data_IF_593860859274
#
_entry.id   IF_593860859274
#
_cell.length_a   1.000
_cell.length_b   1.000
_cell.length_c   1.000
_cell.angle_alpha   90.00
_cell.angle_beta   90.00
_cell.angle_gamma   90.00
#
_symmetry.space_group_name_H-M   'P 1'
#
loop_
_entity.id
_entity.type
_entity.pdbx_description
1 polymer ?
#
# COMPACT_ATOMS: atom_id res chain seq x y z
N UNK A 1 8.87 -3.26 -10.75
CA UNK A 1 8.35 -4.17 -10.15
C UNK A 1 7.04 -3.95 -9.43
N UNK A 2 6.00 -3.87 -10.19
CA UNK A 2 4.87 -2.96 -10.02
C UNK A 2 3.79 -4.07 -9.11
N UNK A 3 4.06 -5.19 -9.45
CA UNK A 3 2.82 -6.25 -9.44
C UNK A 3 2.94 -6.72 -7.68
N UNK A 4 4.17 -6.96 -7.14
CA UNK A 4 4.81 -7.22 -5.86
C UNK A 4 4.00 -6.47 -5.02
N UNK A 5 3.67 -5.82 -5.03
CA UNK A 5 3.10 -4.36 -4.33
C UNK A 5 1.67 -5.00 -3.71
N UNK A 6 1.10 -4.83 -4.87
CA UNK A 6 -0.19 -5.23 -4.61
C UNK A 6 -0.69 -6.37 -4.27
N UNK A 7 -0.15 -7.88 -4.70
CA UNK A 7 -0.29 -8.69 -4.33
C UNK A 7 0.05 -9.00 -2.92
N UNK A 8 0.99 -8.38 -2.29
CA UNK A 8 1.51 -8.22 -0.49
C UNK A 8 0.58 -8.00 -0.28
N UNK A 9 -0.29 -6.68 -0.71
CA UNK A 9 -1.18 -5.61 0.19
C UNK A 9 -2.50 -6.99 0.25
N UNK A 10 -2.93 -7.29 -0.83
CA UNK A 10 -4.15 -8.35 -0.76
C UNK A 10 -3.70 -9.73 -0.17
N UNK A 11 -3.04 -10.11 0.01
CA UNK A 11 -2.38 -11.54 0.84
C UNK A 11 -2.41 -10.79 2.25
N UNK A 12 -2.02 -10.05 2.65
CA UNK A 12 -2.04 -9.69 3.83
C UNK A 12 -3.36 -9.29 4.27
N UNK A 13 -4.19 -8.74 3.59
CA UNK A 13 -5.40 -8.66 3.80
C UNK A 13 -6.57 -9.40 4.10
N UNK A 14 -5.98 -10.71 3.81
CA UNK A 14 -6.29 -12.27 3.55
C UNK A 14 -7.10 -12.43 2.13
N UNK A 15 -6.82 -11.88 1.28
CA UNK A 15 -7.48 -12.14 0.20
C UNK A 15 -6.22 -12.76 -0.47
N UNK A 16 -6.51 -14.16 -0.77
CA UNK A 16 -6.25 -14.90 -1.85
C UNK A 16 -6.57 -14.90 -2.71
N UNK A 17 -6.24 -13.82 -3.29
CA UNK A 17 -5.75 -12.94 -4.82
C UNK A 17 -5.01 -13.53 -5.49
N UNK A 18 -5.38 -14.95 -6.21
CA UNK A 18 -4.48 -15.42 -7.09
C UNK A 18 -3.55 -14.34 -8.16
N UNK A 19 -2.58 -14.58 -8.28
CA UNK A 19 -1.78 -13.08 -8.88
C UNK A 19 -2.39 -13.15 -10.34
N UNK A 20 -2.02 -14.20 -10.98
CA UNK A 20 -1.93 -14.63 -12.18
C UNK A 20 -3.91 -14.16 -12.31
N UNK A 21 -4.66 -14.80 -11.67
CA UNK A 21 -6.03 -14.20 -11.41
C UNK A 21 -6.39 -12.72 -11.90
N UNK A 22 -5.72 -12.16 -11.13
CA UNK A 22 -5.71 -10.68 -11.04
C UNK A 22 -5.27 -9.52 -12.58
N UNK A 23 -4.03 -10.36 -12.98
CA UNK A 23 -3.58 -9.96 -14.39
C UNK A 23 -4.72 -10.51 -15.61
N UNK A 24 -5.44 -11.36 -15.62
CA UNK A 24 -6.13 -11.53 -16.33
C UNK A 24 -7.25 -11.13 -16.24
N UNK A 25 -8.06 -10.74 -14.95
CA UNK A 25 -9.42 -9.93 -15.08
C UNK A 25 -9.30 -8.93 -15.11
N UNK A 26 -8.19 -7.87 -14.59
CA UNK A 26 -7.93 -6.46 -14.46
C UNK A 26 -7.11 -5.92 -15.64
N UNK A 27 -6.70 -7.11 -16.61
CA UNK A 27 -5.65 -6.29 -17.50
C UNK A 27 -4.48 -5.91 -17.17
N UNK A 28 -3.90 -6.46 -16.05
CA UNK A 28 -2.70 -5.59 -15.80
C UNK A 28 -1.19 -6.69 -16.66
N UNK A 29 -1.28 -5.58 -18.03
CA UNK A 29 -0.35 -5.67 -18.49
C UNK A 29 0.50 -5.10 -18.83
N UNK A 30 2.17 -5.12 -18.10
CA UNK A 30 3.08 -4.79 -17.97
C UNK A 30 3.64 -3.19 -17.52
N UNK A 31 2.12 -2.27 -17.34
CA UNK A 31 2.60 -0.84 -17.30
C UNK A 31 2.46 -1.19 -15.65
N UNK A 32 1.78 -1.92 -15.05
CA UNK A 32 1.80 -1.87 -13.46
C UNK A 32 0.37 -1.91 -12.82
N UNK A 33 0.21 -2.00 -11.75
CA UNK A 33 -0.83 -1.73 -10.58
C UNK A 33 -1.30 -0.40 -10.60
N UNK A 34 -2.17 0.90 -10.92
CA UNK A 34 -2.21 2.02 -10.41
C UNK A 34 -3.53 1.51 -9.08
N UNK A 35 -3.47 2.68 -8.54
CA UNK A 35 -3.98 3.09 -7.07
C UNK A 35 -5.45 2.95 -7.56
N UNK A 36 -6.35 3.44 -8.78
CA UNK A 36 -7.28 3.63 -9.38
C UNK A 36 -8.08 1.45 -8.99
N UNK A 37 -7.05 0.69 -9.74
CA UNK A 37 -6.87 -0.56 -9.91
C UNK A 37 -7.32 -1.00 -8.74
N UNK A 38 -5.87 -1.11 -7.68
CA UNK A 38 -6.12 -1.45 -5.82
C UNK A 38 -7.62 -0.90 -5.15
N UNK A 39 -8.44 0.48 -5.68
CA UNK A 39 -9.40 0.97 -5.08
C UNK A 39 -10.45 0.05 -5.76
N UNK A 40 -10.63 -0.33 -7.16
CA UNK A 40 -11.45 -1.02 -7.70
C UNK A 40 -12.02 -2.35 -7.03
N UNK A 41 -10.41 -3.04 -7.21
CA UNK A 41 -10.36 -4.61 -6.94
C UNK A 41 -10.84 -4.52 -5.09
N UNK A 42 -10.50 -4.09 -4.48
CA UNK A 42 -10.98 -3.69 -3.14
C UNK A 42 -12.25 -3.51 -3.13
N UNK A 43 -13.02 -2.51 -4.10
CA UNK A 43 -14.34 -2.65 -3.77
C UNK A 43 -14.79 -3.44 -4.44
N UNK A 44 -15.08 -4.33 -5.57
CA UNK A 44 -15.48 -5.51 -6.28
C UNK A 44 -15.18 -7.01 -4.81
N UNK A 45 -13.95 -6.60 -3.81
CA UNK A 45 -14.17 -7.43 -2.22
C UNK A 45 -14.94 -6.93 -1.41
N UNK A 46 -15.72 -5.77 -1.16
CA UNK A 46 -16.76 -5.19 -0.59
C UNK A 46 -15.69 -5.01 0.48
N UNK A 47 -14.51 -4.71 0.01
CA UNK A 47 -13.39 -4.08 1.58
C UNK A 47 -13.88 -2.79 1.10
N UNK A 48 -13.91 -1.79 2.30
CA UNK A 48 -13.99 -0.65 2.64
C UNK A 48 -12.12 0.29 2.35
N UNK A 49 -12.15 0.60 1.25
CA UNK A 49 -11.19 1.60 0.95
C UNK A 49 -11.31 2.93 0.96
N UNK A 50 -10.51 3.72 1.62
CA UNK A 50 -10.35 5.23 1.24
C UNK A 50 -8.99 5.78 1.13
N UNK A 51 -8.75 6.47 0.19
CA UNK A 51 -7.63 6.93 0.22
C UNK A 51 -7.93 8.87 0.45
N UNK A 52 -6.81 8.86 1.59
CA UNK A 52 -6.91 9.78 2.28
C UNK A 52 -5.41 10.57 1.43
N UNK A 53 -5.80 11.85 1.23
CA UNK A 53 -4.18 12.54 1.27
C UNK A 53 -3.91 13.50 3.09
N UNK A 54 -2.80 13.05 3.16
CA UNK A 54 -2.41 13.63 4.33
C UNK A 54 -0.66 14.05 4.89
N UNK A 55 -0.50 14.98 5.57
CA UNK A 55 0.65 14.83 5.64
C UNK A 55 1.35 13.61 6.30
N UNK A 56 2.82 13.77 6.62
CA UNK A 56 3.51 12.69 7.29
C UNK A 56 3.55 13.00 8.86
N UNK A 57 3.26 13.91 8.73
CA UNK A 57 3.12 13.94 10.56
C UNK A 57 1.34 13.45 11.37
N UNK A 58 0.76 13.50 10.32
CA UNK A 58 -0.61 12.70 10.52
C UNK A 58 -0.67 11.54 10.58
N UNK A 59 0.10 11.00 9.59
CA UNK A 59 0.52 8.61 9.76
C UNK A 59 0.63 8.97 11.38
N UNK A 60 1.01 9.05 12.12
CA UNK A 60 0.58 8.94 13.55
C UNK A 60 -0.41 8.31 14.16
N UNK A 61 -1.54 9.21 13.94
CA UNK A 61 -3.24 9.40 13.67
C UNK A 61 -3.86 8.67 12.97
N UNK A 62 -3.05 7.62 12.07
CA UNK A 62 -3.75 6.66 11.15
C UNK A 62 -3.70 5.30 11.63
N UNK A 63 -4.61 4.68 12.01
CA UNK A 63 -4.93 3.35 11.92
C UNK A 63 -4.26 2.48 11.31
N UNK A 64 -3.12 2.00 11.54
CA UNK A 64 -2.40 -0.17 11.13
C UNK A 64 -3.30 -0.94 10.93
N UNK A 65 -3.49 -1.59 10.00
CA UNK A 65 -2.63 -1.90 9.15
C UNK A 65 -3.17 -0.40 7.82
N UNK A 66 -2.65 0.16 7.42
CA UNK A 66 -3.19 1.19 6.07
C UNK A 66 -1.71 0.96 4.97
N UNK A 67 -2.56 1.14 3.76
CA UNK A 67 -1.21 1.35 2.59
C UNK A 67 -0.71 2.87 2.63
N UNK A 68 0.35 2.95 2.05
CA UNK A 68 1.00 4.27 1.61
C UNK A 68 1.62 4.30 0.23
N UNK A 69 1.15 5.21 -0.16
CA UNK A 69 2.24 5.53 -1.71
C UNK A 69 3.80 5.87 -1.47
N UNK A 70 4.57 5.65 -2.36
CA UNK A 70 6.38 5.44 -1.89
C UNK A 70 7.05 5.76 -3.27
N UNK A 71 7.22 6.71 -3.22
CA UNK A 71 8.43 7.21 -4.27
C UNK A 71 7.21 7.25 -5.93
N UNK A 72 5.92 7.51 -5.85
CA UNK A 72 5.43 8.30 -6.97
C UNK A 72 5.00 6.24 -7.71
N UNK A 73 5.78 5.39 -7.34
CA UNK A 73 5.92 4.19 -8.29
C UNK A 73 5.46 2.71 -7.68
N UNK A 74 5.29 3.05 -6.76
CA UNK A 74 5.08 1.61 -5.94
C UNK A 74 4.01 2.18 -4.44
N UNK A 75 3.35 0.99 -4.04
CA UNK A 75 3.07 0.88 -2.73
C UNK A 75 3.55 0.18 -1.30
N UNK A 76 3.73 0.66 -0.17
CA UNK A 76 4.15 -0.20 1.28
C UNK A 76 3.09 -0.43 1.87
N UNK A 77 2.93 -1.57 2.85
CA UNK A 77 2.08 -1.68 3.99
C UNK A 77 2.54 -1.11 5.00
N UNK A 78 1.90 0.03 5.62
CA UNK A 78 2.49 0.68 6.85
C UNK A 78 1.52 -0.56 8.11
N UNK A 79 2.37 -1.11 8.91
CA UNK A 79 2.17 -2.26 9.76
C UNK A 79 2.38 -1.50 11.25
N UNK A 80 3.02 -0.72 11.65
CA UNK A 80 2.62 -0.11 12.90
C UNK A 80 3.64 1.05 13.01
N UNK A 81 3.11 2.44 13.39
CA UNK A 81 3.88 3.50 13.97
C UNK A 81 4.40 3.38 15.06
N UNK A 82 5.52 3.40 15.74
CA UNK A 82 6.07 3.57 17.57
C UNK A 82 6.94 4.96 17.57
N UNK A 83 6.37 5.82 18.14
CA UNK A 83 7.49 7.15 18.91
C UNK A 83 8.05 7.41 17.92
N UNK A 84 8.11 7.62 16.71
CA UNK A 84 8.99 7.76 15.32
C UNK A 84 9.49 7.06 14.72
N UNK A 85 9.64 5.76 14.97
CA UNK A 85 9.84 4.17 14.41
C UNK A 85 8.81 3.85 13.31
N UNK A 86 8.69 3.90 12.51
CA UNK A 86 7.80 3.42 11.28
C UNK A 86 8.39 1.84 10.58
N UNK A 87 7.16 0.97 11.40
CA UNK A 87 7.16 -0.18 10.51
C UNK A 87 6.22 -0.67 9.37
N UNK A 88 6.95 -0.54 8.01
CA UNK A 88 6.40 -0.77 6.80
C UNK A 88 6.84 -1.94 6.19
N UNK A 89 5.96 -3.22 5.33
CA UNK A 89 5.95 -3.84 4.62
C UNK A 89 6.01 -3.43 3.26
N UNK A 90 7.80 -3.18 2.39
CA UNK A 90 7.84 -2.95 1.24
C UNK A 90 7.75 -4.61 0.26
N UNK A 91 7.20 -4.46 -0.63
CA UNK A 91 7.01 -5.85 -1.48
C UNK A 91 8.23 -6.30 -2.45
N UNK A 92 9.30 -5.13 -2.08
CA UNK A 92 10.71 -5.56 -3.02
C UNK A 92 11.61 -5.89 -2.01
N UNK A 93 11.74 -5.55 -0.73
CA UNK A 93 12.28 -5.91 0.14
C UNK A 93 11.89 -6.44 1.62
N UNK A 94 11.10 -6.93 1.49
CA UNK A 94 10.06 -6.95 3.11
C UNK A 94 9.89 -6.34 4.26
N UNK A 95 9.54 -6.70 5.26
CA UNK A 95 9.65 -5.95 6.53
C UNK A 95 10.87 -5.05 6.57
N UNK A 96 10.57 -3.40 6.43
CA UNK A 96 11.39 -2.34 6.81
C UNK A 96 11.36 -1.34 7.89
N UNK A 97 11.84 -1.18 8.94
CA UNK A 97 11.44 0.07 10.15
C UNK A 97 12.20 1.08 9.71
N UNK A 98 11.97 2.28 9.70
CA UNK A 98 12.27 3.62 9.05
C UNK A 98 12.00 4.84 10.03
N UNK A 99 12.71 5.49 9.59
CA UNK A 99 12.26 6.94 11.10
C UNK A 99 11.46 7.94 9.97
N UNK A 100 10.84 8.95 10.50
CA UNK A 100 9.80 9.43 9.79
C UNK A 100 10.38 10.65 8.96
N UNK A 101 11.55 11.05 9.71
CA UNK A 101 12.25 11.74 8.11
C UNK A 101 12.47 10.88 6.67
N UNK A 102 12.95 9.57 7.12
CA UNK A 102 13.34 9.05 5.75
C UNK A 102 11.73 8.53 5.39
N UNK A 103 10.91 8.06 6.11
CA UNK A 103 10.03 8.09 4.90
C UNK A 103 9.17 9.18 4.61
N UNK A 104 9.18 10.58 4.95
CA UNK A 104 8.86 11.62 4.55
C UNK A 104 9.18 12.10 3.21
N UNK A 105 10.97 11.34 3.02
CA UNK A 105 11.15 11.78 1.68
C UNK A 105 10.65 10.69 0.49
N UNK A 106 9.93 10.28 0.76
CA UNK A 106 9.44 9.21 -0.32
C UNK A 106 8.22 9.19 0.13
N UNK A 107 7.39 9.25 0.77
CA UNK A 107 5.85 9.23 1.05
C UNK A 107 5.21 10.45 0.10
N UNK A 108 4.14 10.23 -0.91
CA UNK A 108 4.11 11.32 -1.60
C UNK A 108 2.72 12.32 -0.78
N UNK A 109 2.48 12.07 0.26
CA UNK A 109 1.13 12.54 0.83
C UNK A 109 0.09 11.44 0.85
N UNK A 110 -0.27 10.57 -0.13
CA UNK A 110 -1.25 9.71 0.10
C UNK A 110 -1.20 8.33 0.56
N UNK A 111 -2.23 8.03 1.51
CA UNK A 111 -2.69 6.58 1.67
C UNK A 111 -3.89 6.19 1.61
N UNK A 112 -3.81 5.10 2.17
CA UNK A 112 -5.16 4.46 1.74
C UNK A 112 -5.76 3.43 3.14
N UNK A 113 -6.57 3.90 3.26
CA UNK A 113 -7.20 3.48 4.64
C UNK A 113 -8.51 2.65 4.39
N UNK A 114 -8.07 1.34 5.46
CA UNK A 114 -9.01 0.42 5.10
C UNK A 114 -10.07 -0.43 5.79
#
# INVERSE_FOLDING_TARGET
MRAASLAMVCHYYGLQIDLFNLRSSYGLFSRGATLATLVDIAHDLKLKTRALSLDIDELNALKAPCILHWDMDHFVVLVSVNRGRIAVHDPAFGRRVLGMQELSRHFTGVALEL
#
